data_IF_949014000399
#
_entry.id   IF_949014000399
#
_cell.length_a   1.000
_cell.length_b   1.000
_cell.length_c   1.000
_cell.angle_alpha   90.00
_cell.angle_beta   90.00
_cell.angle_gamma   90.00
#
_symmetry.space_group_name_H-M   'P 1'
#
loop_
_entity.id
_entity.type
_entity.pdbx_description
1 polymer ?
#
# COMPACT_ATOMS: atom_id res chain seq x y z
N UNK A 1 -13.90 32.25 -23.17
CA UNK A 1 -12.72 33.53 -22.39
C UNK A 1 -12.60 32.95 -21.28
N UNK A 2 -12.79 31.49 -20.71
CA UNK A 2 -12.16 31.36 -19.58
C UNK A 2 -11.32 30.55 -19.59
N UNK A 3 -10.98 29.70 -20.90
CA UNK A 3 -9.73 28.91 -20.93
C UNK A 3 -8.01 29.91 -20.97
N UNK A 4 -8.19 30.85 -21.14
CA UNK A 4 -6.91 31.60 -20.88
C UNK A 4 -6.59 31.75 -19.46
N UNK A 5 -7.28 32.51 -18.77
CA UNK A 5 -6.95 32.42 -16.99
C UNK A 5 -6.38 30.78 -16.59
N UNK A 6 -6.89 29.91 -17.10
CA UNK A 6 -6.01 28.61 -16.38
C UNK A 6 -4.76 28.57 -16.93
N UNK A 7 -4.17 29.11 -18.20
CA UNK A 7 -2.82 28.99 -18.54
C UNK A 7 -1.86 29.82 -17.93
N UNK A 8 -2.26 30.79 -17.64
CA UNK A 8 -1.15 31.68 -16.80
C UNK A 8 -1.03 31.31 -15.57
N UNK A 9 -2.11 30.56 -14.90
CA UNK A 9 -1.98 29.79 -13.50
C UNK A 9 -0.87 28.95 -13.54
N UNK A 10 -1.04 28.04 -14.93
CA UNK A 10 0.66 27.31 -14.78
C UNK A 10 1.75 27.69 -14.77
N UNK A 11 1.63 28.66 -15.32
CA UNK A 11 3.05 29.27 -15.70
C UNK A 11 3.56 30.00 -14.43
N UNK A 12 2.43 30.62 -13.77
CA UNK A 12 2.78 31.11 -12.03
C UNK A 12 3.30 29.96 -11.13
N UNK A 13 2.74 28.95 -11.63
CA UNK A 13 3.81 27.96 -10.37
C UNK A 13 4.95 27.32 -10.67
N UNK A 14 5.94 28.16 -9.95
CA UNK A 14 7.47 27.54 -10.60
C UNK A 14 7.59 26.22 -10.32
N UNK A 15 8.45 25.23 -10.65
CA UNK A 15 8.80 24.27 -10.24
C UNK A 15 9.17 24.29 -9.12
N UNK A 16 8.91 23.54 -7.75
CA UNK A 16 9.19 22.88 -6.98
C UNK A 16 10.20 22.27 -6.75
N UNK A 17 11.82 23.14 -7.60
CA UNK A 17 13.04 22.67 -7.20
C UNK A 17 13.02 22.69 -5.73
N UNK A 18 12.98 21.34 -4.99
CA UNK A 18 13.14 21.14 -3.55
C UNK A 18 14.57 21.41 -4.09
N UNK A 19 15.31 22.78 -3.21
CA UNK A 19 16.39 22.90 -2.99
C UNK A 19 16.41 21.68 -1.88
N UNK A 20 17.46 20.77 -2.21
CA UNK A 20 17.91 19.92 -1.27
C UNK A 20 18.67 20.74 -0.40
N UNK A 21 19.00 21.38 0.63
CA UNK A 21 19.45 22.20 1.60
C UNK A 21 20.94 21.10 1.64
N UNK A 22 21.55 21.93 0.70
CA UNK A 22 23.19 21.02 0.82
C UNK A 22 23.47 21.45 2.35
N UNK A 23 23.25 20.64 3.35
CA UNK A 23 23.29 20.53 4.90
C UNK A 23 24.68 20.77 4.97
N UNK A 24 24.84 22.60 6.40
CA UNK A 24 25.33 22.05 6.99
C UNK A 24 27.01 21.36 6.96
N UNK A 25 27.91 21.43 6.14
CA UNK A 25 28.81 20.66 5.43
C UNK A 25 29.03 18.80 6.73
N UNK A 26 28.81 17.98 6.10
CA UNK A 26 28.92 17.03 6.88
C UNK A 26 27.99 16.50 7.76
N UNK A 27 27.09 17.31 8.24
CA UNK A 27 26.34 16.80 9.38
C UNK A 27 25.02 15.95 9.63
N UNK A 28 24.58 14.92 10.34
CA UNK A 28 23.83 14.21 10.05
C UNK A 28 22.81 14.83 10.84
N UNK A 29 22.63 15.58 11.54
CA UNK A 29 21.33 16.34 12.51
C UNK A 29 20.55 16.23 12.38
N UNK A 30 20.16 16.39 10.95
CA UNK A 30 18.82 16.33 10.19
C UNK A 30 18.36 14.99 10.25
N UNK A 31 18.83 14.44 9.17
CA UNK A 31 18.98 12.87 9.29
C UNK A 31 18.05 12.34 10.35
N UNK A 32 19.75 12.65 11.93
CA UNK A 32 19.63 12.07 12.89
C UNK A 32 17.51 12.60 13.51
N UNK A 33 17.13 13.57 13.36
CA UNK A 33 16.18 14.46 13.88
C UNK A 33 14.57 13.33 12.91
N UNK A 34 15.05 13.51 11.81
CA UNK A 34 13.62 12.41 10.88
C UNK A 34 14.06 11.05 11.19
N UNK A 35 14.77 10.24 11.57
CA UNK A 35 15.05 8.90 11.67
C UNK A 35 14.32 8.74 12.59
N UNK A 36 14.24 9.50 13.97
CA UNK A 36 14.15 9.47 15.30
C UNK A 36 12.15 9.77 15.37
N UNK A 37 12.09 10.95 14.43
CA UNK A 37 10.51 11.04 13.99
C UNK A 37 10.09 10.09 13.79
N UNK A 38 10.36 9.23 12.82
CA UNK A 38 10.16 7.40 12.58
C UNK A 38 9.64 6.89 13.90
N UNK A 39 10.33 6.81 14.95
CA UNK A 39 10.31 5.95 16.09
C UNK A 39 11.73 4.92 16.36
N UNK A 40 12.38 5.59 15.37
CA UNK A 40 13.53 4.46 15.35
C UNK A 40 14.65 4.85 16.51
N UNK A 41 15.45 4.11 16.71
CA UNK A 41 16.83 4.43 17.74
C UNK A 41 17.97 4.81 17.05
N UNK A 42 18.12 6.16 17.96
CA UNK A 42 19.49 6.65 17.45
C UNK A 42 21.05 6.23 17.78
N UNK A 43 20.80 5.22 18.37
CA UNK A 43 22.38 4.45 19.25
C UNK A 43 23.06 4.19 17.61
N UNK A 44 23.31 3.80 16.63
CA UNK A 44 23.40 3.53 15.35
C UNK A 44 23.25 4.90 13.97
N UNK A 45 22.69 5.49 14.57
CA UNK A 45 22.95 6.75 13.26
C UNK A 45 24.35 7.75 13.46
N UNK A 46 24.95 7.68 12.46
CA UNK A 46 26.08 8.83 12.43
C UNK A 46 26.02 9.92 13.23
N UNK A 47 27.18 11.03 13.48
CA UNK A 47 27.19 12.26 13.68
C UNK A 47 27.15 12.70 12.26
N UNK A 48 28.07 12.33 11.54
CA UNK A 48 28.60 12.84 10.33
C UNK A 48 28.74 12.09 9.43
N UNK A 49 28.39 12.37 8.11
CA UNK A 49 28.82 11.77 6.72
C UNK A 49 30.12 10.89 6.63
N UNK A 50 29.75 9.59 5.99
CA UNK A 50 30.38 8.51 5.85
C UNK A 50 29.64 7.53 4.43
N UNK A 51 31.01 7.35 4.22
CA UNK A 51 31.02 6.69 2.53
C UNK A 51 29.97 5.29 2.40
N UNK A 52 29.40 5.49 1.18
CA UNK A 52 28.01 4.97 1.42
C UNK A 52 28.21 3.73 0.47
N UNK A 53 29.62 3.08 0.56
CA UNK A 53 29.78 1.78 -0.25
C UNK A 53 28.74 0.54 0.28
N UNK A 54 28.71 0.50 1.69
CA UNK A 54 28.25 -0.66 2.16
C UNK A 54 26.32 -0.23 2.00
N UNK A 55 25.61 0.49 1.34
CA UNK A 55 24.69 0.59 0.70
C UNK A 55 24.00 0.22 -0.71
N UNK A 56 22.55 -0.64 -0.73
CA UNK A 56 22.31 -1.18 -1.54
C UNK A 56 21.80 -0.89 -2.55
N UNK A 57 20.65 -0.08 -1.74
CA UNK A 57 19.35 0.79 -2.19
C UNK A 57 19.80 2.10 -2.40
N UNK A 58 20.49 2.74 -1.30
CA UNK A 58 21.25 4.61 -1.86
C UNK A 58 21.76 4.47 -2.63
N UNK A 59 21.65 5.37 -3.40
CA UNK A 59 23.46 5.86 -3.57
C UNK A 59 24.45 5.20 -3.25
N UNK A 60 25.79 4.92 -3.96
CA UNK A 60 26.67 4.99 -3.01
C UNK A 60 28.15 5.98 -2.68
N UNK A 61 27.56 6.63 -2.19
CA UNK A 61 28.11 8.43 -2.10
C UNK A 61 28.33 8.84 -0.79
N UNK A 62 28.24 9.75 -0.25
CA UNK A 62 28.62 10.16 1.13
C UNK A 62 27.06 10.63 1.48
N UNK A 63 27.09 9.68 2.73
CA UNK A 63 25.58 9.74 3.02
C UNK A 63 25.85 9.61 4.75
N UNK A 64 24.36 9.81 5.39
CA UNK A 64 24.08 9.41 6.46
C UNK A 64 23.42 8.46 7.42
N UNK A 65 22.96 7.41 5.97
CA UNK A 65 22.43 6.11 6.33
C UNK A 65 23.46 4.98 6.94
N UNK A 66 22.83 4.13 7.66
CA UNK A 66 24.13 2.82 7.35
C UNK A 66 23.38 1.72 7.31
N UNK A 67 23.86 0.55 6.72
CA UNK A 67 22.70 -0.51 6.41
C UNK A 67 21.65 -0.65 7.00
N UNK A 68 21.92 -1.02 8.52
CA UNK A 68 20.63 -1.07 9.49
C UNK A 68 19.55 0.12 9.34
N UNK A 69 20.28 1.23 9.22
CA UNK A 69 18.57 2.45 8.75
C UNK A 69 18.34 1.79 7.26
N UNK A 70 19.20 2.02 6.55
CA UNK A 70 18.82 1.18 5.11
C UNK A 70 17.65 0.07 4.98
N UNK A 71 18.22 -0.47 5.92
CA UNK A 71 17.36 -2.00 5.78
C UNK A 71 16.10 -1.60 6.53
N UNK A 72 16.14 -0.97 7.89
CA UNK A 72 15.02 -0.32 8.62
C UNK A 72 14.04 0.60 7.68
N UNK A 73 14.22 1.44 6.92
CA UNK A 73 13.60 2.51 6.20
C UNK A 73 13.34 1.42 5.19
N UNK A 74 14.14 0.73 4.39
CA UNK A 74 13.24 -0.02 3.28
C UNK A 74 11.73 -0.78 4.26
N UNK A 75 12.33 -1.70 4.74
CA UNK A 75 10.89 -2.39 5.26
C UNK A 75 9.32 -1.75 5.89
N UNK A 76 10.20 -0.04 6.28
CA UNK A 76 9.24 0.53 6.70
C UNK A 76 8.54 1.36 5.24
N UNK A 77 9.20 1.23 4.55
CA UNK A 77 8.79 2.34 3.09
C UNK A 77 7.68 0.85 2.16
N UNK A 78 7.80 -0.21 2.38
CA UNK A 78 7.72 -0.98 2.02
C UNK A 78 5.73 -1.40 2.81
N UNK A 79 6.40 -1.28 3.47
CA UNK A 79 4.72 -1.72 4.82
C UNK A 79 3.62 -0.10 4.32
N UNK A 80 4.37 0.80 4.32
CA UNK A 80 3.71 2.15 4.41
C UNK A 80 3.00 2.25 2.74
N UNK A 81 3.66 1.57 1.74
CA UNK A 81 3.54 1.67 0.39
C UNK A 81 2.25 0.48 0.42
N UNK A 82 1.95 -0.84 0.86
CA UNK A 82 1.38 -1.41 1.18
C UNK A 82 -0.01 -1.44 1.51
N UNK A 83 0.09 -0.61 3.08
CA UNK A 83 -1.16 -0.15 3.51
C UNK A 83 -1.62 0.82 2.43
N UNK A 84 -1.03 2.11 2.03
CA UNK A 84 -1.77 3.06 0.78
C UNK A 84 -2.23 2.26 -0.30
N UNK A 85 -1.55 1.00 -0.61
CA UNK A 85 -2.21 0.59 -1.59
C UNK A 85 -3.53 -0.12 -1.36
N UNK A 86 -3.72 -1.11 -0.51
CA UNK A 86 -4.68 -1.82 0.15
C UNK A 86 -5.75 -0.64 0.45
N UNK A 87 -5.54 0.64 0.99
CA UNK A 87 -6.64 1.39 1.77
C UNK A 87 -6.83 2.10 -0.04
N UNK A 88 -6.20 2.30 -0.95
CA UNK A 88 -6.96 2.82 -1.99
C UNK A 88 -7.55 2.18 -2.90
N UNK A 89 -7.07 0.43 -3.07
CA UNK A 89 -8.20 -0.54 -3.55
C UNK A 89 -9.30 -1.24 -2.79
N UNK A 90 -9.54 -0.41 -1.74
CA UNK A 90 -10.46 -0.93 -0.40
C UNK A 90 -11.60 -0.75 -1.45
N UNK A 91 -11.60 0.12 -2.00
CA UNK A 91 -13.18 0.32 -2.52
C UNK A 91 -13.72 -0.11 -3.87
N UNK A 92 -12.47 -0.31 -4.55
CA UNK A 92 -12.78 -0.99 -5.90
C UNK A 92 -12.79 -2.57 -5.33
N UNK A 93 -12.34 -3.14 -4.02
CA UNK A 93 -12.63 -4.48 -3.95
C UNK A 93 -13.85 -4.59 -3.33
N UNK A 94 -14.50 -3.98 -2.24
CA UNK A 94 -15.59 -4.05 -1.66
C UNK A 94 -16.51 -3.64 -2.63
N UNK A 95 -16.69 -2.63 -3.60
CA UNK A 95 -17.50 -2.61 -4.55
C UNK A 95 -17.69 -3.86 -5.55
N UNK A 96 -16.87 -4.37 -5.88
CA UNK A 96 -16.39 -5.76 -6.93
C UNK A 96 -16.86 -7.26 -5.91
N UNK A 97 -16.61 -7.26 -4.93
CA UNK A 97 -17.58 -7.95 -4.00
C UNK A 97 -18.85 -8.08 -3.60
N UNK A 98 -18.98 -6.76 -3.00
CA UNK A 98 -20.65 -6.52 -3.21
C UNK A 98 -21.70 -6.82 -4.22
N UNK A 99 -21.11 -6.34 -5.12
CA UNK A 99 -21.80 -6.71 -6.79
C UNK A 99 -22.28 -8.42 -7.16
N UNK A 100 -20.76 -8.97 -6.88
CA UNK A 100 -20.39 -10.17 -7.45
C UNK A 100 -21.41 -10.67 -6.37
N UNK A 101 -21.79 -10.75 -4.71
CA UNK A 101 -22.77 -11.22 -3.86
C UNK A 101 -24.12 -11.06 -4.53
N UNK A 102 -24.29 -10.00 -4.59
CA UNK A 102 -25.28 -9.39 -5.54
C UNK A 102 -25.67 -10.09 -6.55
N UNK A 103 -24.52 -11.21 -7.90
CA UNK A 103 -25.19 -11.81 -8.81
C UNK A 103 -25.37 -13.45 -8.57
N UNK A 104 -24.19 -13.30 -7.84
CA UNK A 104 -24.15 -15.06 -6.38
C UNK A 104 -25.50 -15.19 -5.68
N UNK A 105 -26.06 -14.07 -5.02
CA UNK A 105 -27.01 -14.20 -4.08
C UNK A 105 -28.41 -14.64 -5.46
N UNK A 106 -28.26 -13.94 -6.17
CA UNK A 106 -30.01 -14.20 -7.31
C UNK A 106 -29.57 -15.06 -7.99
N UNK A 107 -28.18 -16.12 -8.60
CA UNK A 107 -27.60 -17.55 -9.05
C UNK A 107 -27.69 -18.57 -8.06
N UNK A 108 -27.43 -18.16 -7.35
CA UNK A 108 -27.39 -19.09 -6.07
C UNK A 108 -28.71 -19.72 -5.44
N UNK A 109 -29.51 -18.48 -4.87
CA UNK A 109 -30.98 -18.37 -4.62
C UNK A 109 -32.09 -19.36 -6.16
N UNK A 110 -31.69 -18.53 -7.11
CA UNK A 110 -32.41 -19.25 -7.96
C UNK A 110 -31.88 -20.68 -8.38
N UNK A 111 -30.48 -21.47 -7.98
CA UNK A 111 -30.28 -22.74 -8.24
C UNK A 111 -30.51 -23.67 -7.25
N UNK A 112 -30.80 -22.96 -5.62
CA UNK A 112 -30.99 -24.12 -4.63
C UNK A 112 -32.27 -24.15 -4.73
N UNK A 113 -33.41 -23.17 -5.15
CA UNK A 113 -35.08 -23.19 -5.53
C UNK A 113 -35.00 -23.96 -7.03
N UNK A 114 -34.51 -24.59 -7.59
CA UNK A 114 -34.47 -25.34 -8.60
C UNK A 114 -34.31 -26.72 -8.59
N UNK A 115 -33.09 -26.85 -7.89
CA UNK A 115 -32.87 -28.22 -7.33
C UNK A 115 -33.62 -28.51 -6.26
N UNK A 116 -34.77 -27.25 -5.01
CA UNK A 116 -35.75 -27.99 -4.55
C UNK A 116 -37.20 -28.38 -4.72
N UNK A 117 -37.02 -27.75 -6.30
CA UNK A 117 -38.12 -28.14 -7.48
C UNK A 117 -38.40 -29.44 -7.51
N UNK A 118 -37.01 -30.12 -8.08
CA UNK A 118 -36.91 -31.47 -8.63
C UNK A 118 -36.58 -32.34 -7.49
N UNK A 119 -36.76 -32.19 -6.34
CA UNK A 119 -37.05 -32.96 -4.96
C UNK A 119 -38.30 -32.86 -4.75
N UNK A 120 -39.45 -32.76 -5.80
CA UNK A 120 -40.82 -32.80 -5.09
C UNK A 120 -41.34 -33.80 -6.15
N UNK A 121 -40.66 -34.93 -7.01
CA UNK A 121 -41.08 -36.29 -8.01
C UNK A 121 -40.45 -37.35 -7.35
N UNK A 122 -40.05 -37.36 -6.51
CA UNK A 122 -39.12 -38.52 -6.03
C UNK A 122 -40.20 -39.53 -5.15
N UNK A 123 -40.45 -40.40 -5.66
CA UNK A 123 -41.19 -41.60 -5.13
C UNK A 123 -40.74 -41.96 -3.62
N UNK A 124 -41.83 -42.07 -2.29
CA UNK A 124 -41.41 -42.50 -1.36
C UNK A 124 -40.11 -43.97 -0.91
N UNK A 125 -38.85 -43.87 -0.28
CA UNK A 125 -38.48 -44.91 -0.20
C UNK A 125 -38.86 -45.50 1.13
N UNK A 126 -39.39 -46.60 0.68
CA UNK A 126 -40.31 -47.60 1.51
C UNK A 126 -38.86 -48.39 2.02
N UNK A 127 -38.90 -48.00 3.68
CA UNK A 127 -37.85 -49.08 4.35
C UNK A 127 -38.49 -50.58 4.47
N UNK A 128 -38.56 -51.14 3.33
CA UNK A 128 -38.31 -52.64 3.80
C UNK A 128 -37.24 -52.71 4.86
N UNK A 129 -37.96 -53.62 6.24
CA UNK A 129 -37.43 -54.09 6.86
C UNK A 129 -37.02 -55.54 6.52
N UNK A 130 -35.39 -55.90 6.17
CA UNK A 130 -35.46 -57.51 5.93
C UNK A 130 -34.44 -57.76 7.00
N UNK A 131 -35.30 -58.74 7.89
CA UNK A 131 -35.18 -59.56 8.78
C UNK A 131 -33.71 -59.71 9.69
#
# INVERSE_FOLDING_TARGET
MFWIEALLFWISVPPALGTRDDAKAGSCSEVRRAYSAKGFSLARVPYHEIAGEHLHICPQEYTCCTTEMENKLSEQSKLEFMKLVEETSHFVRTTFVSWHKKFDGTFSNQFVLSLSKDQKGSIPCHCSRAS
#
